data_IF_819861751775
#
_entry.id   IF_819861751775
#
_cell.length_a   1.000
_cell.length_b   1.000
_cell.length_c   1.000
_cell.angle_alpha   90.00
_cell.angle_beta   90.00
_cell.angle_gamma   90.00
#
_symmetry.space_group_name_H-M   'P 1'
#
loop_
_entity.id
_entity.type
_entity.pdbx_description
1 polymer ?
#
# COMPACT_ATOMS: atom_id res chain seq x y z
N UNK A 1 -19.31 6.04 -25.02
CA UNK A 1 -18.49 6.50 -24.27
C UNK A 1 -17.38 5.71 -23.23
N UNK A 2 -16.05 5.71 -23.98
CA UNK A 2 -15.11 5.15 -23.22
C UNK A 2 -15.24 5.04 -21.56
N UNK A 3 -15.53 4.11 -20.97
CA UNK A 3 -15.75 3.95 -19.29
C UNK A 3 -14.17 3.51 -19.06
N UNK A 4 -13.68 4.73 -18.26
CA UNK A 4 -12.23 4.60 -17.60
C UNK A 4 -12.46 3.29 -16.57
N UNK A 5 -11.98 1.87 -16.84
CA UNK A 5 -11.28 0.94 -15.77
C UNK A 5 -9.94 0.82 -15.12
N UNK A 6 -9.00 1.12 -15.51
CA UNK A 6 -7.67 0.80 -15.37
C UNK A 6 -7.38 2.69 -15.48
N UNK A 7 -6.71 3.26 -13.78
CA UNK A 7 -5.51 4.14 -14.72
C UNK A 7 -4.15 4.22 -13.88
N UNK A 8 -3.03 3.84 -15.08
CA UNK A 8 -1.78 3.74 -14.79
C UNK A 8 -0.95 4.49 -15.06
N UNK A 9 -0.53 5.38 -14.28
CA UNK A 9 0.18 7.05 -14.43
C UNK A 9 1.91 6.55 -14.38
N UNK A 10 2.80 6.06 -15.00
CA UNK A 10 4.33 5.76 -14.87
C UNK A 10 4.61 7.11 -14.59
N UNK A 11 4.80 7.79 -13.06
CA UNK A 11 5.40 8.74 -12.53
C UNK A 11 6.62 8.60 -11.49
N UNK A 12 8.11 8.84 -11.88
CA UNK A 12 8.98 8.54 -11.05
C UNK A 12 8.54 8.90 -9.32
N UNK A 13 8.34 10.11 -9.77
CA UNK A 13 7.41 10.83 -8.08
C UNK A 13 6.02 10.26 -7.99
N UNK A 14 5.30 9.89 -8.36
CA UNK A 14 4.08 9.62 -8.34
C UNK A 14 3.30 10.71 -9.25
N UNK A 15 1.90 10.04 -8.81
CA UNK A 15 1.01 10.98 -9.63
C UNK A 15 0.41 12.17 -8.32
N UNK A 16 1.29 13.21 -8.25
CA UNK A 16 0.40 14.79 -7.27
C UNK A 16 -0.66 14.82 -7.56
N UNK A 17 -1.96 14.15 -6.99
CA UNK A 17 -3.16 14.78 -6.62
C UNK A 17 -2.98 16.33 -5.87
N UNK A 18 -2.96 17.24 -7.44
CA UNK A 18 -3.13 18.28 -6.56
C UNK A 18 -4.00 18.72 -5.48
N UNK A 19 -3.93 19.57 -4.47
CA UNK A 19 -4.81 19.83 -3.40
C UNK A 19 -6.17 20.58 -3.78
N UNK A 20 -6.40 20.96 -4.71
CA UNK A 20 -7.10 21.42 -5.56
C UNK A 20 -8.24 20.31 -6.48
N UNK A 21 -7.54 19.90 -7.49
CA UNK A 21 -8.44 19.58 -8.81
C UNK A 21 -8.07 18.29 -10.04
N UNK A 22 -8.13 16.78 -9.18
CA UNK A 22 -8.13 15.81 -9.80
C UNK A 22 -9.86 14.90 -9.63
N UNK A 23 -10.14 15.71 -8.19
CA UNK A 23 -11.12 14.93 -7.54
C UNK A 23 -12.40 16.08 -7.65
N UNK A 24 -12.33 17.32 -8.05
CA UNK A 24 -13.57 18.20 -8.48
C UNK A 24 -14.03 18.48 -9.72
N UNK A 25 -13.45 18.03 -10.77
CA UNK A 25 -14.18 17.34 -12.04
C UNK A 25 -15.12 16.54 -11.64
N UNK A 26 -16.11 17.08 -11.32
CA UNK A 26 -17.48 16.06 -11.86
C UNK A 26 -17.38 15.10 -13.03
N UNK A 27 -16.44 14.91 -13.44
CA UNK A 27 -16.17 14.19 -15.32
C UNK A 27 -15.71 12.95 -14.68
N UNK A 28 -14.51 12.37 -13.72
CA UNK A 28 -14.34 11.47 -13.93
C UNK A 28 -15.33 10.32 -13.08
N UNK A 29 -16.32 9.64 -13.56
CA UNK A 29 -16.82 8.22 -12.30
C UNK A 29 -16.04 7.60 -12.19
N UNK A 30 -14.87 7.67 -11.11
CA UNK A 30 -14.20 6.60 -10.96
C UNK A 30 -14.60 5.55 -9.63
N UNK A 31 -15.84 5.59 -9.65
CA UNK A 31 -16.62 4.29 -9.22
C UNK A 31 -16.86 2.78 -9.71
N UNK A 32 -16.18 3.15 -11.35
CA UNK A 32 -15.36 2.07 -11.89
C UNK A 32 -14.18 1.58 -12.06
N UNK A 33 -13.20 2.31 -11.71
CA UNK A 33 -11.81 2.00 -11.31
C UNK A 33 -11.97 0.62 -10.75
N UNK A 34 -10.95 0.26 -11.43
CA UNK A 34 -10.79 -1.23 -10.58
C UNK A 34 -9.04 -1.26 -10.26
N UNK A 35 -8.73 -0.43 -11.02
CA UNK A 35 -7.43 -0.64 -10.82
C UNK A 35 -6.36 1.09 -10.98
N UNK A 36 -5.44 1.46 -10.03
CA UNK A 36 -4.90 2.76 -9.79
C UNK A 36 -3.69 2.47 -9.54
N UNK A 37 -2.64 2.72 -10.61
CA UNK A 37 -1.35 2.39 -10.04
C UNK A 37 -0.34 3.90 -10.06
N UNK A 38 0.45 3.96 -8.88
CA UNK A 38 1.53 5.66 -8.74
C UNK A 38 0.27 6.49 -8.08
N UNK A 39 0.19 6.31 -7.26
CA UNK A 39 -1.43 7.36 -6.17
C UNK A 39 0.09 7.81 -5.08
N UNK A 40 0.70 9.24 -5.68
CA UNK A 40 1.03 9.90 -4.51
C UNK A 40 -0.02 10.50 -3.26
N UNK A 41 0.65 10.35 -1.82
CA UNK A 41 -0.38 11.05 -1.26
C UNK A 41 0.33 11.46 -0.38
N UNK A 42 0.16 12.98 0.25
CA UNK A 42 1.39 13.47 0.63
C UNK A 42 0.74 13.94 2.34
N UNK A 43 -0.50 13.01 2.72
CA UNK A 43 -1.37 13.22 4.00
C UNK A 43 -2.40 12.42 4.66
N UNK A 44 -2.53 11.35 5.70
CA UNK A 44 -3.32 10.73 5.66
C UNK A 44 -4.99 10.97 5.32
N UNK A 45 -4.98 12.66 5.62
CA UNK A 45 -6.49 12.63 5.41
C UNK A 45 -6.77 12.81 3.51
N UNK A 46 -5.78 13.34 3.26
CA UNK A 46 -6.02 12.69 1.26
C UNK A 46 -6.27 11.79 1.16
N UNK A 47 -5.48 9.98 1.90
CA UNK A 47 -5.48 9.20 1.58
C UNK A 47 -7.47 8.76 1.75
N UNK A 48 -7.87 9.19 2.70
CA UNK A 48 -8.97 8.63 3.05
C UNK A 48 -10.17 8.91 2.42
N UNK A 49 -10.00 10.48 1.58
CA UNK A 49 -10.64 11.58 0.55
C UNK A 49 -10.89 10.43 -0.42
N UNK A 50 -9.45 10.28 -1.67
CA UNK A 50 -9.53 9.33 -2.10
C UNK A 50 -10.08 8.12 -2.39
N UNK A 51 -9.59 7.31 -1.11
CA UNK A 51 -10.46 5.78 -0.94
C UNK A 51 -11.87 6.13 -0.64
N UNK A 52 -12.48 7.04 -0.23
CA UNK A 52 -14.11 7.75 -0.28
C UNK A 52 -14.66 7.24 -2.09
N UNK A 53 -13.40 8.18 -2.82
CA UNK A 53 -13.95 8.37 -4.43
C UNK A 53 -13.20 7.08 -4.83
N UNK A 54 -12.91 5.89 -4.66
CA UNK A 54 -12.16 4.24 -5.49
C UNK A 54 -13.06 3.24 -4.50
N UNK A 55 -14.01 3.30 -4.37
CA UNK A 55 -14.57 2.31 -3.56
C UNK A 55 -15.04 0.64 -3.90
N UNK A 56 -14.78 0.71 -5.36
CA UNK A 56 -14.82 -0.47 -5.82
C UNK A 56 -13.09 -0.76 -6.74
N UNK A 57 -11.76 -0.35 -6.03
CA UNK A 57 -10.71 -0.66 -6.31
C UNK A 57 -10.59 -1.97 -5.98
N UNK A 58 -9.64 -2.54 -7.05
CA UNK A 58 -9.16 -4.10 -6.99
C UNK A 58 -7.35 -3.95 -6.61
N UNK A 59 -6.96 -2.84 -7.75
CA UNK A 59 -5.51 -3.01 -7.29
C UNK A 59 -5.38 -1.50 -7.14
N UNK A 60 -4.33 -1.17 -6.00
CA UNK A 60 -3.78 0.00 -5.31
C UNK A 60 -2.36 0.04 -5.83
N UNK A 61 -1.33 0.83 -6.05
CA UNK A 61 -0.11 1.17 -5.68
C UNK A 61 -0.55 2.67 -5.27
N UNK A 62 0.32 2.94 -4.02
CA UNK A 62 0.85 3.90 -3.07
C UNK A 62 1.77 4.41 -2.98
N UNK A 63 2.65 5.57 -3.38
CA UNK A 63 3.28 6.01 -2.65
C UNK A 63 2.97 7.38 -1.78
N UNK A 64 3.61 7.12 -0.64
CA UNK A 64 2.77 8.00 0.80
C UNK A 64 4.70 8.43 1.13
N UNK A 65 3.90 10.03 1.19
CA UNK A 65 5.06 11.18 2.15
C UNK A 65 6.00 10.43 3.51
N UNK A 66 7.25 11.21 3.77
CA UNK A 66 7.96 10.50 4.82
C UNK A 66 7.43 11.40 6.25
N UNK A 67 6.20 12.15 5.72
CA UNK A 67 5.27 12.91 7.08
C UNK A 67 4.06 12.24 6.97
N UNK A 68 3.72 11.13 6.96
CA UNK A 68 2.12 10.57 7.25
C UNK A 68 3.05 9.57 8.03
N UNK A 69 1.73 10.08 9.00
CA UNK A 69 1.79 9.20 9.99
C UNK A 69 0.65 7.97 10.31
N UNK A 70 -0.25 8.08 9.34
CA UNK A 70 -1.20 6.68 9.25
C UNK A 70 -1.57 6.96 7.69
N UNK A 71 -1.65 5.18 7.13
CA UNK A 71 -2.07 4.92 6.22
C UNK A 71 -3.29 3.87 6.48
N UNK A 72 -4.35 4.60 5.95
CA UNK A 72 -5.60 3.29 6.37
C UNK A 72 -6.59 3.40 5.37
N UNK A 73 -6.68 2.07 4.68
CA UNK A 73 -7.55 1.70 3.44
C UNK A 73 -8.45 0.73 3.89
N UNK A 74 -8.39 0.53 4.94
CA UNK A 74 -9.82 -0.31 5.72
C UNK A 74 -10.94 -0.24 5.26
N UNK A 75 -11.63 1.20 4.35
CA UNK A 75 -12.65 1.26 3.96
C UNK A 75 -12.71 0.76 2.46
N UNK A 76 -11.54 0.00 1.87
CA UNK A 76 -11.52 -0.38 0.38
C UNK A 76 -12.13 -2.23 0.56
N UNK A 77 -13.08 -2.28 0.71
CA UNK A 77 -13.58 -3.62 0.70
C UNK A 77 -12.82 -4.53 -0.50
N UNK A 78 -12.80 -4.09 -1.55
CA UNK A 78 -12.69 -4.94 -2.68
C UNK A 78 -11.17 -4.93 -3.22
N UNK A 79 -9.99 -4.55 -2.26
CA UNK A 79 -9.02 -4.30 -2.53
C UNK A 79 -8.15 -5.56 -2.23
N UNK A 80 -7.68 -6.48 -3.58
CA UNK A 80 -7.04 -7.48 -3.49
C UNK A 80 -5.27 -7.09 -3.26
N UNK A 81 -4.94 -6.13 -4.49
CA UNK A 81 -3.79 -6.35 -4.44
C UNK A 81 -2.95 -4.70 -4.20
N UNK A 82 -2.40 -4.65 -2.94
CA UNK A 82 -1.82 -3.35 -2.49
C UNK A 82 0.04 -3.16 -2.64
N UNK A 83 0.31 -1.65 -3.32
CA UNK A 83 2.05 -2.21 -3.14
C UNK A 83 2.00 -0.29 -2.13
N UNK A 84 2.26 -0.60 -1.08
CA UNK A 84 3.12 0.47 -0.63
C UNK A 84 4.38 0.94 -0.61
N UNK A 85 5.05 1.87 -0.81
CA UNK A 85 5.89 2.67 -1.00
C UNK A 85 6.21 4.23 -0.73
N UNK A 86 7.30 4.45 -0.44
CA UNK A 86 8.03 6.01 0.49
C UNK A 86 8.31 6.45 -0.85
N UNK A 87 8.87 7.94 -0.47
CA UNK A 87 9.92 8.73 -1.86
C UNK A 87 11.28 8.84 -0.83
N UNK A 88 10.74 8.46 0.58
CA UNK A 88 11.95 8.65 1.88
C UNK A 88 11.58 8.08 3.04
N UNK A 89 12.83 7.75 3.98
CA UNK A 89 12.61 6.73 4.59
C UNK A 89 11.13 7.61 5.96
N UNK A 90 10.65 6.41 6.10
CA UNK A 90 9.51 8.08 7.20
C UNK A 90 10.53 8.20 8.60
N UNK A 91 9.89 9.53 9.04
CA UNK A 91 10.46 10.31 10.04
C UNK A 91 9.50 9.88 11.50
N UNK A 92 9.00 9.15 11.03
CA UNK A 92 7.46 8.78 12.52
C UNK A 92 7.64 7.40 11.71
N UNK A 93 7.07 6.71 13.27
CA UNK A 93 6.33 5.62 13.33
C UNK A 93 4.69 5.76 12.60
N UNK A 94 4.67 4.78 11.83
CA UNK A 94 3.40 4.88 10.80
C UNK A 94 2.08 3.86 11.40
N UNK A 95 1.41 4.09 11.18
CA UNK A 95 0.09 3.38 11.78
C UNK A 95 -0.42 2.66 10.40
N UNK A 96 -0.21 1.46 10.16
CA UNK A 96 -1.00 0.32 8.91
C UNK A 96 -2.49 0.08 9.20
N UNK A 97 -3.54 0.10 8.70
CA UNK A 97 -4.44 -0.28 8.90
C UNK A 97 -4.93 -1.14 7.41
N UNK A 98 -4.85 -2.53 6.95
CA UNK A 98 -5.15 -2.72 5.67
C UNK A 98 -6.23 -3.37 5.45
N UNK A 99 -6.61 -3.67 4.72
CA UNK A 99 -8.32 -3.95 4.42
C UNK A 99 -7.84 -5.43 4.48
N UNK A 100 -8.79 -6.22 4.93
CA UNK A 100 -9.20 -7.97 5.31
C UNK A 100 -9.15 -8.65 4.07
N UNK A 101 -9.52 -8.04 2.94
CA UNK A 101 -9.46 -8.45 1.38
C UNK A 101 -8.34 -8.69 0.40
N UNK A 102 -7.27 -7.99 1.13
CA UNK A 102 -5.78 -8.35 0.83
C UNK A 102 -6.12 -9.48 0.43
N UNK A 103 -5.78 -10.08 -0.79
CA UNK A 103 -4.55 -11.31 -1.30
C UNK A 103 -3.04 -10.45 -1.74
N UNK A 104 -2.73 -10.01 -2.06
CA UNK A 104 -1.65 -9.52 -2.30
C UNK A 104 -0.97 -8.05 -1.45
N UNK A 105 0.09 -8.21 -0.86
CA UNK A 105 0.93 -7.28 -0.44
C UNK A 105 2.22 -7.09 -0.69
N UNK A 106 2.41 -5.83 -1.34
CA UNK A 106 4.04 -5.21 -1.49
C UNK A 106 4.72 -4.14 -1.39
N UNK A 107 5.65 -4.47 -0.62
CA UNK A 107 5.87 -3.41 0.31
C UNK A 107 7.40 -2.75 -0.01
N UNK A 108 7.88 -1.82 0.26
CA UNK A 108 9.09 -0.90 -0.62
C UNK A 108 9.55 0.11 -0.45
N UNK A 109 10.84 0.30 0.97
CA UNK A 109 11.63 1.93 1.43
C UNK A 109 11.05 1.92 2.21
N UNK A 110 9.77 1.07 3.47
CA UNK A 110 9.06 1.51 4.47
C UNK A 110 10.03 1.70 5.42
N UNK A 111 11.21 0.58 5.88
CA UNK A 111 11.88 0.60 6.78
C UNK A 111 11.25 0.23 8.35
N UNK A 112 10.06 -0.61 8.02
CA UNK A 112 9.34 -0.83 9.03
C UNK A 112 10.24 -1.72 10.27
N UNK A 113 9.68 -1.80 11.44
CA UNK A 113 10.58 -2.46 12.51
C UNK A 113 10.00 -3.87 12.25
N UNK A 114 10.79 -4.95 12.51
CA UNK A 114 10.05 -6.20 12.66
C UNK A 114 9.02 -6.33 13.26
N UNK A 115 8.90 -5.75 14.65
CA UNK A 115 7.79 -5.78 15.43
C UNK A 115 6.20 -5.33 14.84
N UNK A 116 6.19 -5.17 13.84
CA UNK A 116 5.37 -4.56 12.70
C UNK A 116 4.68 -6.16 11.97
N UNK A 117 5.15 -6.79 11.70
CA UNK A 117 5.39 -7.73 10.91
C UNK A 117 4.00 -8.42 11.14
N UNK A 118 3.33 -8.57 12.39
CA UNK A 118 2.07 -9.53 12.71
C UNK A 118 0.55 -8.89 12.53
N UNK A 119 1.04 -7.62 12.17
CA UNK A 119 -0.46 -6.64 11.55
C UNK A 119 -0.59 -7.40 10.36
N UNK A 120 0.64 -7.76 9.23
CA UNK A 120 0.21 -8.69 7.93
C UNK A 120 0.25 -9.87 8.08
N UNK A 121 0.50 -10.64 9.67
CA UNK A 121 0.60 -11.94 9.90
C UNK A 121 -0.88 -12.32 10.09
N UNK A 122 -1.65 -11.46 10.42
CA UNK A 122 -3.24 -11.13 11.20
C UNK A 122 -4.22 -11.03 9.53
N UNK A 123 -4.00 -11.13 8.65
CA UNK A 123 -4.23 -10.91 7.09
C UNK A 123 -4.90 -12.02 6.74
N UNK A 124 -6.10 -12.11 6.63
CA UNK A 124 -7.01 -13.54 6.65
C UNK A 124 -6.87 -14.12 5.12
N UNK A 125 -6.42 -13.11 4.57
CA UNK A 125 -6.73 -13.35 2.68
C UNK A 125 -5.53 -13.31 2.11
N UNK A 126 -4.41 -13.15 3.05
CA UNK A 126 -3.19 -13.01 2.22
C UNK A 126 -2.80 -13.97 1.68
N UNK A 127 -2.31 -14.14 0.15
CA UNK A 127 -1.86 -15.25 -0.57
C UNK A 127 -0.21 -15.02 -1.29
N UNK A 128 0.16 -13.33 -0.61
CA UNK A 128 1.25 -13.16 -1.69
C UNK A 128 1.91 -11.94 -0.66
N UNK A 129 2.93 -12.10 -0.43
CA UNK A 129 3.96 -11.19 0.13
C UNK A 129 5.33 -10.89 -0.21
N UNK A 130 5.09 -9.75 -0.83
CA UNK A 130 6.55 -9.40 -1.70
C UNK A 130 6.94 -8.22 -0.40
N UNK A 131 8.18 -8.49 -0.37
CA UNK A 131 9.23 -7.17 0.82
C UNK A 131 10.56 -7.24 -0.26
N UNK A 132 10.20 -5.60 -0.60
CA UNK A 132 11.31 -5.21 -1.59
C UNK A 132 12.35 -4.42 -0.85
N UNK A 133 13.12 -3.19 -1.60
CA UNK A 133 14.47 -3.05 -1.30
C UNK A 133 13.84 -2.01 0.12
N UNK A 134 14.65 -2.39 1.22
CA UNK A 134 14.23 -1.78 2.44
C UNK A 134 13.21 -1.27 3.22
N UNK A 135 12.20 -2.94 3.16
CA UNK A 135 10.63 -2.83 3.38
C UNK A 135 10.84 -2.59 4.73
N UNK A 136 11.66 -3.79 5.29
CA UNK A 136 11.78 -4.10 7.08
C UNK A 136 12.99 -3.42 7.41
N UNK A 137 13.21 -3.40 8.77
CA UNK A 137 14.67 -3.37 9.79
C UNK A 137 14.53 -3.77 10.83
N UNK A 138 15.87 -4.35 10.96
CA UNK A 138 16.01 -4.88 12.46
C UNK A 138 16.64 -6.12 12.10
N UNK A 139 16.51 -6.84 13.03
CA UNK A 139 18.22 -8.16 13.11
C UNK A 139 17.47 -9.26 12.90
N UNK A 140 15.82 -9.50 13.39
CA UNK A 140 15.08 -10.52 13.53
C UNK A 140 13.78 -10.60 13.05
N UNK A 141 13.34 -11.49 12.09
CA UNK A 141 12.11 -11.50 12.25
C UNK A 141 11.54 -13.09 12.89
N UNK A 142 10.69 -12.33 14.17
CA UNK A 142 10.63 -13.31 14.83
C UNK A 142 8.54 -13.43 14.37
N UNK A 143 8.51 -14.96 13.70
CA UNK A 143 7.20 -15.11 12.85
C UNK A 143 6.90 -16.00 14.63
N UNK A 144 5.03 -15.39 14.60
CA UNK A 144 4.43 -15.93 15.29
C UNK A 144 3.75 -17.16 14.80
N UNK A 145 4.17 -18.55 15.78
CA UNK A 145 3.17 -19.52 15.56
C UNK A 145 1.88 -19.50 15.25
N UNK A 146 2.09 -20.26 14.03
CA UNK A 146 0.61 -19.53 13.23
C UNK A 146 0.17 -18.42 12.27
N UNK A 147 0.98 -17.63 11.95
CA UNK A 147 1.46 -16.32 11.76
C UNK A 147 0.67 -16.97 10.32
N UNK A 148 0.42 -15.93 9.09
CA UNK A 148 -0.30 -16.24 7.64
C UNK A 148 -0.95 -17.84 7.27
N UNK A 149 -2.04 -16.98 7.91
CA UNK A 149 -3.59 -18.23 7.40
C UNK A 149 -3.20 -18.64 6.08
N UNK A 150 -3.31 -17.63 5.19
CA UNK A 150 -2.71 -18.72 3.42
C UNK A 150 -1.99 -18.08 2.46
N UNK A 151 -0.96 -18.26 2.80
CA UNK A 151 0.48 -17.60 2.00
C UNK A 151 0.96 -18.29 1.88
N UNK A 152 1.28 -18.50 -0.18
CA UNK A 152 1.66 -19.41 -0.54
C UNK A 152 3.04 -18.69 -1.34
N UNK A 153 2.88 -17.81 -1.17
CA UNK A 153 4.78 -17.03 -1.54
C UNK A 153 5.06 -15.66 -1.11
N UNK A 154 6.31 -15.88 -0.22
CA UNK A 154 6.99 -14.84 0.03
C UNK A 154 8.40 -14.59 -0.56
N UNK A 155 8.06 -13.33 -1.49
CA UNK A 155 9.59 -13.08 -1.89
C UNK A 155 10.07 -12.11 -1.53
N UNK A 156 11.48 -12.12 -1.46
CA UNK A 156 12.38 -11.20 -0.59
C UNK A 156 13.69 -10.96 -1.71
N UNK A 157 13.79 -9.29 -1.75
CA UNK A 157 14.96 -8.88 -2.78
C UNK A 157 16.33 -9.30 -1.79
N UNK A 158 17.26 -9.81 -2.98
CA UNK A 158 18.08 -10.48 -1.52
C UNK A 158 19.80 -9.44 -1.33
N UNK A 159 19.10 -8.15 -1.53
CA UNK A 159 20.04 -6.90 -1.25
C UNK A 159 20.69 -6.65 0.02
N UNK A 160 19.95 -7.26 0.32
CA UNK A 160 20.06 -6.64 1.98
C UNK A 160 21.31 -7.83 2.62
N UNK A 161 22.51 -7.47 2.83
CA UNK A 161 23.40 -8.25 3.41
C UNK A 161 23.35 -8.59 4.85
N UNK A 162 22.97 -10.02 4.83
CA UNK A 162 23.23 -10.72 6.27
C UNK A 162 24.33 -10.23 6.70
N UNK A 163 24.67 -9.61 8.01
CA UNK A 163 26.19 -10.45 8.79
C UNK A 163 25.54 -10.36 9.56
N UNK A 164 26.04 -12.14 10.04
CA UNK A 164 26.03 -13.09 10.84
C UNK A 164 26.34 -12.28 12.42
#
# INVERSE_FOLDING_TARGET
MKKLKHLHIRSYEGCYVPEGNLLDYNSFNLHKLETFSCLYVSSSERLEEIAKKIPNIRQLEIKVSAFTTKVSLDSLNQLESLKVSTTNQFRNEVEYCFPSTLKKLTLELLGLPWSKISLIEELPNLEVLKLLWRSFKGKRWDMKEGGFRKLESCGWNPWTSWSG
#
